data_IF_613032943122
#
_entry.id   IF_613032943122
#
_cell.length_a   1.000
_cell.length_b   1.000
_cell.length_c   1.000
_cell.angle_alpha   90.00
_cell.angle_beta   90.00
_cell.angle_gamma   90.00
#
_symmetry.space_group_name_H-M   'P 1'
#
loop_
_entity.id
_entity.type
_entity.pdbx_description
1 polymer ?
#
# COMPACT_ATOMS: atom_id res chain seq x y z
N UNK A 1 1.29 -8.37 -9.67
CA UNK A 1 1.95 -7.92 -9.38
C UNK A 1 2.52 -7.28 -8.21
N UNK A 2 1.48 -6.11 -7.96
CA UNK A 2 1.47 -4.89 -7.29
C UNK A 2 1.41 -5.85 -5.40
N UNK A 3 0.83 -6.62 -5.57
CA UNK A 3 0.72 -7.10 -4.29
C UNK A 3 2.04 -7.81 -3.80
N UNK A 4 2.57 -8.73 -4.33
CA UNK A 4 3.85 -9.38 -3.92
C UNK A 4 4.84 -8.01 -3.15
N UNK A 5 4.63 -6.28 -3.87
CA UNK A 5 5.56 -5.36 -3.27
C UNK A 5 4.88 -4.79 -2.13
N UNK A 6 3.88 -4.87 -2.05
CA UNK A 6 2.94 -4.35 -1.23
C UNK A 6 3.00 -5.20 0.33
N UNK A 7 3.04 -7.10 0.36
CA UNK A 7 3.11 -7.70 1.34
C UNK A 7 4.84 -7.36 1.82
N UNK A 8 5.80 -6.90 0.80
CA UNK A 8 7.44 -7.37 1.35
C UNK A 8 7.63 -5.77 2.30
N UNK A 9 6.82 -4.64 1.16
CA UNK A 9 6.56 -3.43 1.82
C UNK A 9 6.17 -3.26 3.35
N UNK A 10 5.45 -4.05 3.62
CA UNK A 10 4.75 -4.46 5.05
C UNK A 10 5.62 -5.26 6.06
N UNK A 11 6.07 -6.35 5.40
CA UNK A 11 6.75 -7.32 6.13
C UNK A 11 8.34 -6.21 6.64
N UNK A 12 8.78 -5.54 5.61
CA UNK A 12 9.74 -4.87 6.30
C UNK A 12 9.71 -4.12 7.27
N UNK A 13 8.46 -2.58 6.90
CA UNK A 13 7.88 -2.31 8.14
C UNK A 13 8.05 -3.10 9.73
N UNK A 14 6.77 -4.37 9.57
CA UNK A 14 6.95 -5.21 10.72
C UNK A 14 8.12 -5.29 11.69
N UNK A 15 9.40 -5.44 10.47
CA UNK A 15 10.57 -5.51 10.99
C UNK A 15 11.34 -5.13 11.57
N UNK A 16 11.20 -3.25 10.74
CA UNK A 16 12.18 -2.80 11.17
C UNK A 16 11.80 -1.32 12.12
N UNK A 17 9.90 -1.26 12.27
CA UNK A 17 9.21 -0.81 12.99
C UNK A 17 9.27 1.06 12.14
N UNK A 18 9.79 0.99 10.84
CA UNK A 18 9.84 2.15 9.72
C UNK A 18 9.34 2.11 8.42
N UNK A 19 8.78 2.65 7.89
CA UNK A 19 8.77 2.74 6.04
C UNK A 19 10.19 2.60 5.40
N UNK A 20 10.54 1.64 4.69
CA UNK A 20 11.45 1.88 3.70
C UNK A 20 11.49 3.17 2.87
N UNK A 21 12.93 3.51 2.53
CA UNK A 21 12.66 4.11 1.27
C UNK A 21 12.44 2.86 0.06
N UNK A 22 12.98 4.04 -1.38
CA UNK A 22 12.71 3.25 -2.08
C UNK A 22 13.44 1.99 -3.01
N UNK A 23 14.65 2.63 -2.21
CA UNK A 23 16.01 1.77 -2.39
C UNK A 23 16.51 0.71 -1.50
N UNK A 24 16.07 1.31 -0.38
CA UNK A 24 15.86 0.21 0.86
C UNK A 24 14.75 -0.99 0.24
N UNK A 25 13.64 -0.87 0.13
CA UNK A 25 12.48 -1.66 -0.61
C UNK A 25 13.15 -2.52 -1.78
N UNK A 26 14.04 -1.81 -2.62
CA UNK A 26 14.54 -2.89 -3.89
C UNK A 26 15.44 -3.48 -3.58
N UNK A 27 16.16 -3.28 -2.78
CA UNK A 27 17.16 -3.80 -2.39
C UNK A 27 16.47 -5.00 -1.28
N UNK A 28 15.49 -4.98 -0.25
CA UNK A 28 14.92 -5.74 0.17
C UNK A 28 13.72 -6.52 -0.37
N UNK A 29 13.47 -6.85 -1.76
CA UNK A 29 12.91 -7.37 -2.63
C UNK A 29 13.98 -8.44 -3.48
N UNK A 30 14.82 -7.44 -3.70
CA UNK A 30 16.05 -8.64 -4.45
C UNK A 30 16.68 -9.55 -3.72
N UNK A 31 16.63 -9.29 -2.36
CA UNK A 31 17.09 -10.46 -0.64
C UNK A 31 16.32 -11.51 -0.89
N UNK A 32 14.97 -11.14 -1.49
CA UNK A 32 13.62 -12.11 -1.38
C UNK A 32 13.94 -12.58 -2.63
N UNK A 33 14.51 -12.49 -3.61
CA UNK A 33 14.44 -13.30 -4.89
C UNK A 33 13.30 -12.58 -5.80
N UNK A 34 12.73 -11.26 -5.30
CA UNK A 34 11.92 -10.73 -6.00
C UNK A 34 12.03 -10.00 -7.07
N UNK A 35 12.53 -9.83 -7.92
CA UNK A 35 13.36 -9.68 -9.46
C UNK A 35 12.24 -8.91 -10.40
N UNK A 36 12.70 -7.72 -10.81
CA UNK A 36 11.85 -6.75 -11.67
C UNK A 36 12.42 -8.05 -13.43
N UNK A 37 12.37 -7.18 -14.36
CA UNK A 37 12.65 -7.94 -15.82
C UNK A 37 13.44 -7.78 -16.01
N UNK A 38 14.25 -8.98 -16.87
CA UNK A 38 15.94 -9.13 -16.73
C UNK A 38 16.71 -9.44 -15.79
N UNK A 39 15.64 -10.17 -14.37
CA UNK A 39 16.29 -10.79 -12.94
C UNK A 39 17.31 -9.35 -12.20
N UNK A 40 17.16 -8.25 -12.74
CA UNK A 40 17.27 -7.14 -12.11
C UNK A 40 15.95 -7.18 -11.22
N UNK A 41 16.96 -6.14 -10.05
CA UNK A 41 16.59 -5.40 -9.20
C UNK A 41 14.67 -4.51 -9.39
N UNK A 42 14.07 -4.59 -8.70
CA UNK A 42 12.43 -3.76 -9.16
C UNK A 42 13.25 -2.13 -9.06
N UNK A 43 13.04 -1.52 -9.99
CA UNK A 43 13.65 -0.11 -10.11
C UNK A 43 12.52 0.67 -8.83
N UNK A 44 13.65 1.73 -7.77
CA UNK A 44 12.86 2.53 -6.95
C UNK A 44 11.82 3.10 -7.39
N UNK A 45 12.18 4.41 -8.37
CA UNK A 45 10.90 4.95 -9.30
C UNK A 45 9.79 4.40 -9.52
N UNK A 46 9.49 2.83 -9.54
CA UNK A 46 8.63 2.19 -9.93
C UNK A 46 7.97 1.80 -8.68
N UNK A 47 8.41 1.47 -7.57
CA UNK A 47 8.24 0.99 -6.21
C UNK A 47 7.54 2.65 -5.65
N UNK A 48 8.23 3.58 -5.63
CA UNK A 48 7.75 5.19 -5.15
C UNK A 48 6.51 4.99 -5.73
N UNK A 49 6.34 5.09 -6.54
CA UNK A 49 4.96 5.59 -7.32
C UNK A 49 3.58 4.57 -6.59
N UNK A 50 3.72 3.58 -6.05
CA UNK A 50 3.28 2.63 -5.23
C UNK A 50 2.98 3.14 -3.80
N UNK A 51 3.93 3.88 -3.05
CA UNK A 51 4.08 3.86 -2.02
C UNK A 51 2.67 4.58 -1.13
N UNK A 52 2.38 5.69 -2.02
CA UNK A 52 1.04 6.63 -1.27
C UNK A 52 -0.47 5.63 -1.23
N UNK A 53 -0.32 4.95 -2.24
CA UNK A 53 -1.63 3.99 -2.55
C UNK A 53 -1.67 2.99 -2.06
N UNK A 54 -0.17 2.18 -1.18
CA UNK A 54 0.09 1.39 0.08
C UNK A 54 -0.30 1.76 1.21
N UNK A 55 -0.11 3.32 1.50
CA UNK A 55 -0.06 4.26 2.72
C UNK A 55 -1.97 4.01 3.30
N UNK A 56 -2.51 4.69 1.91
CA UNK A 56 -4.14 4.90 1.65
C UNK A 56 -4.86 2.94 2.17
N UNK A 57 -3.95 2.40 1.34
CA UNK A 57 -4.96 1.32 1.56
C UNK A 57 -4.80 0.40 2.86
N UNK A 58 -3.29 0.76 3.58
CA UNK A 58 -3.08 0.54 4.54
C UNK A 58 -3.75 0.75 6.13
N UNK A 59 -4.64 2.11 5.81
CA UNK A 59 -5.39 3.04 6.48
C UNK A 59 -6.46 2.40 6.70
N UNK A 60 -7.07 2.44 4.86
CA UNK A 60 -8.41 1.68 4.81
C UNK A 60 -8.90 0.16 5.21
N UNK A 61 -7.77 -0.95 5.24
CA UNK A 61 -7.63 -2.36 5.55
C UNK A 61 -7.91 -2.27 6.88
N UNK A 62 -7.21 -1.24 7.65
CA UNK A 62 -7.24 -1.03 9.32
C UNK A 62 -8.84 -1.01 9.65
N UNK A 63 -9.07 0.06 8.72
CA UNK A 63 -10.78 0.55 9.28
C UNK A 63 -11.69 -0.52 8.98
N UNK A 64 -11.82 -1.28 7.58
CA UNK A 64 -11.76 -2.43 7.19
C UNK A 64 -11.85 -3.77 7.92
N UNK A 65 -10.78 -3.66 8.70
CA UNK A 65 -10.93 -4.87 9.79
C UNK A 65 -11.97 -4.72 10.76
N UNK A 66 -11.92 -3.11 11.35
CA UNK A 66 -13.06 -3.23 12.39
C UNK A 66 -14.37 -2.51 11.88
N UNK A 67 -14.45 -2.39 10.77
CA UNK A 67 -15.79 -1.63 9.83
C UNK A 67 -16.08 -2.66 8.43
N UNK A 68 -17.60 -3.14 8.07
CA UNK A 68 -17.83 -3.52 7.53
C UNK A 68 -17.67 -3.26 5.91
N UNK A 69 -18.49 -1.89 6.16
CA UNK A 69 -17.61 -0.79 4.91
C UNK A 69 -17.23 0.69 5.16
N UNK A 70 -16.03 0.78 5.60
CA UNK A 70 -15.04 1.81 5.56
C UNK A 70 -15.72 3.20 4.79
N UNK A 71 -16.45 3.93 5.60
CA UNK A 71 -16.98 5.54 4.79
C UNK A 71 -15.61 6.17 4.22
N UNK A 72 -15.59 6.51 2.70
CA UNK A 72 -14.92 7.22 2.23
C UNK A 72 -14.23 8.41 3.03
N UNK A 73 -15.35 9.04 3.35
CA UNK A 73 -14.83 10.45 4.37
C UNK A 73 -13.93 10.11 5.81
N UNK A 74 -13.96 9.13 6.40
CA UNK A 74 -13.08 8.95 7.57
C UNK A 74 -11.91 8.51 7.13
N UNK A 75 -11.65 7.45 5.66
CA UNK A 75 -10.59 7.60 4.85
C UNK A 75 -9.54 8.44 4.63
N UNK A 76 -10.35 9.68 4.21
CA UNK A 76 -9.93 10.81 3.74
C UNK A 76 -9.00 11.66 4.71
N UNK A 77 -9.93 11.47 5.82
CA UNK A 77 -9.77 12.25 7.44
C UNK A 77 -8.44 12.00 7.85
N UNK A 78 -8.63 10.42 7.90
CA UNK A 78 -7.37 9.26 8.51
C UNK A 78 -6.54 10.43 7.72
N UNK A 79 -6.16 9.98 6.28
CA UNK A 79 -4.96 10.68 5.43
C UNK A 79 -4.98 11.99 5.91
N UNK A 80 -5.62 12.95 5.88
CA UNK A 80 -5.11 13.91 6.23
C UNK A 80 -4.54 14.43 7.44
N UNK A 81 -5.00 13.21 8.37
CA UNK A 81 -4.07 13.03 9.83
C UNK A 81 -2.90 12.79 9.79
N UNK A 82 -2.73 11.88 9.14
CA UNK A 82 -1.39 11.23 8.94
C UNK A 82 -0.15 11.95 7.80
N UNK A 83 -1.05 13.23 7.52
CA UNK A 83 -0.21 14.46 6.30
C UNK A 83 0.02 13.42 4.52
N UNK A 84 -0.77 12.52 4.85
CA UNK A 84 -1.10 11.88 3.22
C UNK A 84 -1.48 13.06 2.28
N UNK A 85 -0.99 13.55 0.98
CA UNK A 85 -1.22 14.45 0.13
C UNK A 85 -0.51 13.82 -1.19
N UNK A 86 -1.44 13.84 -2.27
CA UNK A 86 -1.26 13.50 -3.83
C UNK A 86 -0.43 14.08 -4.34
N UNK A 87 0.13 14.16 -5.25
CA UNK A 87 0.91 15.22 -6.18
C UNK A 87 0.74 16.96 -6.20
N UNK A 88 1.93 17.21 -6.18
CA UNK A 88 1.18 18.73 -5.70
C UNK A 88 0.17 19.80 -4.78
N UNK A 89 1.25 18.71 -3.71
CA UNK A 89 0.49 18.58 -1.90
C UNK A 89 -1.52 18.84 -2.14
N UNK A 90 -1.48 17.66 -2.94
CA UNK A 90 -3.15 18.09 -3.22
C UNK A 90 -3.74 17.28 -1.97
N UNK A 91 -4.84 17.36 -1.13
CA UNK A 91 -5.86 16.49 -0.38
C UNK A 91 -6.47 15.23 -1.50
N UNK A 92 -6.20 14.40 -0.02
CA UNK A 92 -7.03 12.96 -1.03
C UNK A 92 -8.28 13.67 0.01
N UNK A 93 -8.72 13.32 -1.55
CA UNK A 93 -10.92 13.93 -0.88
C UNK A 93 -11.27 12.15 -0.53
N UNK A 94 -12.50 12.44 -0.26
CA UNK A 94 -13.57 11.39 -0.16
C UNK A 94 -13.68 10.55 -1.44
N UNK A 95 -13.93 11.28 -2.75
CA UNK A 95 -14.29 10.98 -3.98
C UNK A 95 -12.79 10.10 -4.72
N UNK A 96 -11.55 10.43 -3.88
CA UNK A 96 -10.24 9.34 -4.82
C UNK A 96 -10.52 8.23 -3.75
N UNK A 97 -10.77 8.54 -2.74
CA UNK A 97 -10.89 7.01 -1.91
C UNK A 97 -11.62 6.23 -2.33
N UNK A 98 -13.32 6.31 -2.64
CA UNK A 98 -14.13 6.22 -3.69
C UNK A 98 -13.64 5.11 -5.03
N UNK A 99 -12.85 5.84 -5.60
CA UNK A 99 -12.73 5.51 -6.71
C UNK A 99 -11.14 4.87 -6.65
N UNK A 100 -10.66 4.20 -5.75
CA UNK A 100 -10.12 3.28 -5.22
C UNK A 100 -10.63 2.17 -4.55
N UNK A 101 -11.74 2.30 -3.99
CA UNK A 101 -12.28 1.45 -3.14
C UNK A 101 -12.57 -0.20 -3.96
N UNK A 102 -13.04 0.06 -4.93
CA UNK A 102 -12.86 -1.50 -5.61
C UNK A 102 -11.39 -2.10 -5.87
N UNK A 103 -10.75 -1.23 -6.32
CA UNK A 103 -9.29 -2.19 -6.46
C UNK A 103 -8.97 -2.44 -4.43
N UNK A 104 -9.25 -1.64 -3.49
CA UNK A 104 -9.06 -2.07 -2.44
C UNK A 104 -9.18 -2.89 -2.36
N UNK A 105 -10.81 -3.27 -2.24
CA UNK A 105 -11.57 -4.35 -1.86
C UNK A 105 -11.42 -5.74 -2.63
N UNK A 106 -10.79 -5.73 -3.79
CA UNK A 106 -10.16 -6.68 -4.17
C UNK A 106 -9.22 -7.03 -3.82
N UNK A 107 -7.83 -6.21 -3.50
CA UNK A 107 -6.52 -6.58 -2.77
C UNK A 107 -7.41 -7.53 -1.62
N UNK A 108 -8.05 -6.72 -0.79
CA UNK A 108 -8.36 -7.15 0.79
C UNK A 108 -8.89 -8.84 0.73
N UNK A 109 -9.39 -9.16 -0.40
CA UNK A 109 -10.00 -10.46 -0.56
C UNK A 109 -9.17 -11.44 -0.96
N UNK A 110 -8.01 -11.02 -1.56
CA UNK A 110 -6.91 -11.24 -2.59
C UNK A 110 -5.92 -11.94 -1.29
N UNK A 111 -6.03 -10.84 -0.14
CA UNK A 111 -4.78 -11.34 0.36
C UNK A 111 -5.72 -12.07 2.00
N UNK A 112 -7.02 -11.82 1.76
CA UNK A 112 -7.08 -12.96 2.73
C UNK A 112 -8.19 -14.02 2.85
N UNK A 113 -8.38 -14.34 1.16
CA UNK A 113 -8.31 -15.53 0.92
C UNK A 113 -7.73 -16.44 0.55
N UNK A 114 -5.99 -15.90 0.83
CA UNK A 114 -4.93 -17.11 0.81
C UNK A 114 -4.90 -17.66 1.72
N UNK A 115 -5.84 -17.21 2.82
CA UNK A 115 -5.73 -17.77 4.59
C UNK A 115 -6.35 -18.67 4.61
N UNK A 116 -7.04 -19.08 3.12
CA UNK A 116 -7.99 -20.64 3.53
C UNK A 116 -6.84 -21.41 3.68
N UNK A 117 -7.65 -22.83 4.70
CA UNK A 117 -6.42 -23.74 4.47
C UNK A 117 -7.19 -24.99 3.45
#
# INVERSE_FOLDING_TARGET
MSDRYYLAWQDYRIRHGTEPSDRELSTHLAAQGLLGRGQQPVSPANLRRHFLRWRIYSLWANHRAHTQSPAAADIARGCARHGLTRQYNQPITAQYIEQLTPDFERRWKTLNSVHEP
#
